data_IF_540917862118
#
_entry.id   IF_540917862118
#
_cell.length_a   1.000
_cell.length_b   1.000
_cell.length_c   1.000
_cell.angle_alpha   90.00
_cell.angle_beta   90.00
_cell.angle_gamma   90.00
#
_symmetry.space_group_name_H-M   'P 1'
#
loop_
_entity.id
_entity.type
_entity.pdbx_description
1 polymer ?
#
# COMPACT_ATOMS: atom_id res chain seq x y z
N UNK A 1 -7.38 -27.65 29.72
CA UNK A 1 -6.84 -26.23 29.44
C UNK A 1 -6.29 -26.00 28.06
N UNK A 2 -6.99 -25.95 27.07
CA UNK A 2 -7.32 -25.89 25.93
C UNK A 2 -7.10 -24.47 25.77
N UNK A 3 -5.86 -24.22 24.63
CA UNK A 3 -5.32 -22.48 23.94
C UNK A 3 -6.47 -22.32 23.26
N UNK A 4 -6.16 -20.87 23.49
CA UNK A 4 -7.40 -20.42 22.95
C UNK A 4 -6.97 -20.08 21.02
N UNK A 5 -7.97 -20.57 20.25
CA UNK A 5 -7.47 -20.65 18.46
C UNK A 5 -7.43 -19.45 18.34
N UNK A 6 -6.31 -19.39 17.69
CA UNK A 6 -6.21 -17.92 16.24
C UNK A 6 -7.70 -17.01 15.82
N UNK A 7 -7.98 -16.22 16.39
CA UNK A 7 -9.09 -15.83 15.91
C UNK A 7 -8.90 -15.15 14.38
N UNK A 8 -9.39 -15.88 13.61
CA UNK A 8 -9.31 -15.45 12.54
C UNK A 8 -9.92 -13.84 12.03
N UNK A 9 -8.89 -13.27 12.69
CA UNK A 9 -9.26 -11.68 12.06
C UNK A 9 -8.73 -11.64 10.26
N UNK A 10 -9.87 -11.99 9.87
CA UNK A 10 -9.93 -11.92 8.00
C UNK A 10 -9.91 -10.03 7.70
N UNK A 11 -8.75 -9.53 8.09
CA UNK A 11 -8.42 -8.06 7.61
C UNK A 11 -8.68 -7.86 6.15
N UNK A 12 -9.85 -7.25 6.04
CA UNK A 12 -10.03 -6.90 4.06
C UNK A 12 -8.95 -5.68 4.28
N UNK A 13 -8.45 -5.65 3.19
CA UNK A 13 -7.79 -4.53 2.44
C UNK A 13 -8.84 -3.39 1.62
N UNK A 14 -10.22 -3.76 1.39
CA UNK A 14 -11.42 -2.83 1.30
C UNK A 14 -11.34 -1.73 2.74
N UNK A 15 -11.60 -2.37 3.94
CA UNK A 15 -11.92 -1.59 4.55
C UNK A 15 -10.82 -0.53 5.02
N UNK A 16 -9.35 -1.36 4.93
CA UNK A 16 -8.25 0.07 5.05
C UNK A 16 -8.44 0.88 4.21
N UNK A 17 -9.03 1.26 2.96
CA UNK A 17 -8.79 2.31 1.81
C UNK A 17 -9.93 3.30 2.70
N UNK A 18 -11.30 2.99 2.67
CA UNK A 18 -12.00 2.80 3.36
C UNK A 18 -12.63 3.57 4.95
N UNK A 19 -12.47 2.70 5.81
CA UNK A 19 -12.64 3.15 7.18
C UNK A 19 -10.98 3.65 7.80
N UNK A 20 -9.99 2.93 7.37
CA UNK A 20 -8.75 3.41 7.99
C UNK A 20 -7.89 4.02 6.94
N UNK A 21 -8.74 5.40 6.60
CA UNK A 21 -8.40 5.86 5.81
C UNK A 21 -6.18 6.09 5.79
N UNK A 22 -6.17 5.71 4.92
CA UNK A 22 -4.75 6.25 5.15
C UNK A 22 -4.13 8.03 4.73
N UNK A 23 -5.23 8.77 5.51
CA UNK A 23 -5.41 9.85 5.30
C UNK A 23 -4.26 10.82 5.89
N UNK A 24 -3.01 10.97 5.23
CA UNK A 24 -2.23 11.87 4.73
C UNK A 24 -2.98 12.81 4.10
N UNK A 25 -3.05 14.18 4.29
CA UNK A 25 -3.61 15.26 3.79
C UNK A 25 -2.88 15.30 2.70
N UNK A 26 -3.33 15.58 1.03
CA UNK A 26 -2.51 16.12 0.32
C UNK A 26 -1.14 16.48 0.25
N UNK A 27 -1.52 18.07 0.71
CA UNK A 27 -0.55 18.60 1.68
C UNK A 27 0.77 18.71 2.45
N UNK A 28 0.65 17.08 2.67
CA UNK A 28 1.79 16.71 3.52
C UNK A 28 2.68 15.25 2.75
N UNK A 29 2.03 15.03 1.49
CA UNK A 29 2.52 14.05 0.12
C UNK A 29 4.13 14.72 0.36
N UNK A 30 4.07 15.68 -0.04
CA UNK A 30 5.70 15.85 -0.28
C UNK A 30 6.62 15.80 1.31
N UNK A 31 6.36 16.19 2.33
CA UNK A 31 6.56 15.92 3.37
C UNK A 31 6.97 14.18 3.70
N UNK A 32 6.15 13.06 3.14
CA UNK A 32 5.91 11.72 3.63
C UNK A 32 7.14 11.13 2.37
N UNK A 33 7.44 12.14 1.15
CA UNK A 33 8.26 11.55 0.46
C UNK A 33 9.19 11.96 0.45
N UNK A 34 10.08 13.00 0.89
CA UNK A 34 11.11 13.50 1.88
C UNK A 34 11.45 12.54 2.89
N UNK A 35 10.76 12.31 3.87
CA UNK A 35 10.85 11.53 4.59
C UNK A 35 11.30 10.23 4.86
N UNK A 36 10.54 9.62 3.44
CA UNK A 36 10.93 7.83 3.02
C UNK A 36 11.94 7.93 1.95
N UNK A 37 12.33 9.19 1.26
CA UNK A 37 13.83 9.54 0.70
C UNK A 37 13.85 9.24 -0.70
N UNK A 38 12.23 8.90 -1.19
CA UNK A 38 11.98 8.68 -2.48
C UNK A 38 12.57 9.81 -3.42
N UNK A 39 12.77 9.07 -4.49
CA UNK A 39 13.41 10.27 -5.48
C UNK A 39 12.86 9.71 -6.89
N UNK A 40 12.82 10.61 -7.96
CA UNK A 40 12.63 10.24 -9.20
C UNK A 40 13.82 8.93 -10.06
N UNK A 41 12.96 8.24 -10.90
CA UNK A 41 14.13 6.95 -11.05
C UNK A 41 14.84 6.14 -10.14
N UNK A 42 13.99 6.15 -8.77
CA UNK A 42 14.04 5.16 -7.79
C UNK A 42 14.10 3.42 -8.26
N UNK A 43 14.10 2.57 -7.72
CA UNK A 43 13.57 1.15 -7.59
C UNK A 43 13.06 0.84 -5.75
N UNK A 44 11.89 1.08 -5.95
CA UNK A 44 11.53 0.75 -4.26
C UNK A 44 10.75 -0.09 -4.34
N UNK A 45 10.91 -0.92 -3.07
CA UNK A 45 10.37 -2.24 -2.67
C UNK A 45 9.41 -1.86 -1.26
N UNK A 46 8.03 -2.12 -1.34
CA UNK A 46 7.38 -1.57 -0.33
C UNK A 46 7.43 -3.67 0.41
N UNK A 47 6.99 -3.68 1.66
CA UNK A 47 7.12 -4.72 2.49
C UNK A 47 6.02 -4.55 3.14
N UNK A 48 4.78 -5.55 3.02
CA UNK A 48 3.45 -5.51 3.46
C UNK A 48 2.51 -4.10 2.70
N UNK A 49 2.56 -4.30 1.04
CA UNK A 49 2.24 -3.16 0.66
C UNK A 49 0.48 -3.63 0.64
N UNK A 50 -0.13 -4.37 1.52
CA UNK A 50 -1.90 -4.49 1.14
C UNK A 50 -2.42 -4.25 0.06
N UNK A 51 -3.15 -3.57 -0.25
CA UNK A 51 -3.91 -2.81 -1.13
C UNK A 51 -3.02 -2.14 -2.14
N UNK A 52 -2.35 -2.19 -2.16
CA UNK A 52 -1.13 -0.96 -3.41
C UNK A 52 -1.34 0.21 -2.86
N UNK A 53 -2.13 1.09 -2.27
CA UNK A 53 -2.01 2.34 -2.03
C UNK A 53 -0.86 3.49 -2.25
N UNK A 54 -0.18 3.06 -1.42
CA UNK A 54 1.29 3.61 -1.18
C UNK A 54 2.54 3.64 -2.50
N UNK A 55 1.99 2.27 -3.15
CA UNK A 55 2.96 1.80 -4.40
C UNK A 55 2.11 2.61 -5.46
N UNK A 56 0.94 2.99 -5.37
CA UNK A 56 0.47 3.89 -6.12
C UNK A 56 0.73 5.40 -5.99
N UNK A 57 0.43 5.78 -4.54
CA UNK A 57 0.87 6.86 -4.67
C UNK A 57 2.57 7.25 -4.97
N UNK A 58 3.64 6.48 -4.72
CA UNK A 58 4.82 6.52 -5.22
C UNK A 58 4.94 6.68 -6.62
N UNK A 59 4.37 6.15 -7.38
CA UNK A 59 3.88 5.66 -8.86
C UNK A 59 3.51 7.00 -9.50
N UNK A 60 2.47 7.71 -9.06
CA UNK A 60 1.97 8.57 -9.38
C UNK A 60 2.45 9.74 -9.01
N UNK A 61 3.53 10.16 -7.87
CA UNK A 61 3.92 11.78 -7.47
C UNK A 61 5.53 11.29 -7.87
N UNK A 62 6.16 10.44 -8.33
CA UNK A 62 7.44 10.61 -8.75
C UNK A 62 7.68 10.00 -10.11
N UNK A 63 8.61 10.61 -10.93
CA UNK A 63 8.58 10.20 -12.16
C UNK A 63 9.44 9.37 -12.60
N UNK A 64 9.31 8.72 -13.44
CA UNK A 64 10.12 7.23 -13.96
C UNK A 64 10.63 6.26 -12.52
N UNK A 65 10.16 6.40 -11.70
CA UNK A 65 10.01 5.31 -10.60
C UNK A 65 9.25 3.69 -10.39
N UNK A 66 10.05 3.03 -10.37
CA UNK A 66 9.58 1.39 -10.17
C UNK A 66 9.60 0.72 -8.77
N UNK A 67 8.22 0.45 -8.35
CA UNK A 67 7.47 -0.08 -7.24
C UNK A 67 7.54 -1.24 -7.04
N UNK A 68 7.75 -2.18 -6.43
CA UNK A 68 7.53 -3.50 -6.32
C UNK A 68 6.88 -3.55 -5.24
N UNK A 69 5.49 -4.16 -4.58
CA UNK A 69 4.78 -4.25 -3.50
C UNK A 69 5.15 -5.56 -3.14
N UNK A 70 5.11 -6.15 -2.01
CA UNK A 70 5.10 -7.13 -1.37
C UNK A 70 4.23 -7.23 -0.22
N UNK A 71 3.20 -8.98 -0.13
CA UNK A 71 2.22 -8.77 0.79
C UNK A 71 2.17 -10.29 1.08
N UNK A 72 1.71 -10.91 2.30
CA UNK A 72 1.65 -11.86 2.45
C UNK A 72 0.04 -12.31 2.18
N UNK A 73 -0.70 -11.70 2.63
CA UNK A 73 -2.01 -11.97 2.15
C UNK A 73 -2.43 -11.63 0.58
N UNK A 74 -2.16 -13.11 0.05
CA UNK A 74 -2.68 -13.01 -1.50
C UNK A 74 -4.36 -12.21 -1.90
N UNK A 75 -5.23 -12.34 -0.96
CA UNK A 75 -6.49 -11.13 -1.30
C UNK A 75 -5.80 -9.72 -1.65
N UNK A 76 -5.16 -9.67 -0.70
CA UNK A 76 -4.79 -7.97 -0.87
C UNK A 76 -3.86 -7.76 -2.27
N UNK A 77 -3.26 -8.86 -2.53
CA UNK A 77 -2.48 -8.86 -3.57
C UNK A 77 -3.42 -8.32 -4.84
N UNK A 78 -4.59 -9.60 -4.97
CA UNK A 78 -5.44 -9.16 -6.10
C UNK A 78 -6.09 -8.25 -5.75
N UNK A 79 -6.58 -7.49 -4.65
CA UNK A 79 -6.79 -6.10 -4.54
C UNK A 79 -6.04 -5.22 -5.33
N UNK A 80 -4.73 -5.53 -5.13
CA UNK A 80 -3.34 -4.22 -5.39
C UNK A 80 -3.50 -4.12 -7.04
N UNK A 81 -3.89 -5.23 -7.77
CA UNK A 81 -3.52 -5.33 -9.28
C UNK A 81 -4.87 -5.06 -9.60
N UNK A 82 -6.01 -5.33 -9.05
CA UNK A 82 -7.18 -4.68 -9.90
C UNK A 82 -7.18 -3.16 -9.73
N UNK A 83 -7.23 -2.65 -8.37
CA UNK A 83 -7.00 -1.48 -8.11
C UNK A 83 -5.48 -0.62 -8.72
N UNK A 84 -4.41 -1.08 -9.46
CA UNK A 84 -3.77 -0.65 -10.32
C UNK A 84 -4.29 -0.59 -11.82
N UNK A 85 -5.02 -1.31 -12.26
CA UNK A 85 -5.54 -1.72 -13.78
C UNK A 85 -6.74 -0.97 -13.85
N UNK A 86 -7.31 -0.19 -12.92
CA UNK A 86 -8.36 0.76 -12.48
C UNK A 86 -8.00 1.80 -12.64
N UNK A 87 -6.82 2.62 -12.46
CA UNK A 87 -6.36 3.85 -12.21
C UNK A 87 -5.14 3.98 -13.63
N UNK A 88 -4.91 3.14 -14.46
CA UNK A 88 -4.07 3.30 -15.66
C UNK A 88 -5.15 3.88 -16.82
#
# INVERSE_FOLDING_TARGET
MTQPSARSGHFFGERQEIELRYAYRPEYVPLLLGYLGAKPNAAILEAGCGSGFLSRLLARELPNVSVIGLDSDERSLTIARELQEAEQ
#
